data_IF_113612095331
#
_entry.id   IF_113612095331
#
_cell.length_a   1.000
_cell.length_b   1.000
_cell.length_c   1.000
_cell.angle_alpha   90.00
_cell.angle_beta   90.00
_cell.angle_gamma   90.00
#
_symmetry.space_group_name_H-M   'P 1'
#
loop_
_entity.id
_entity.type
_entity.pdbx_description
1 polymer ?
#
# COMPACT_ATOMS: atom_id res chain seq x y z
N UNK A 1 -77.19 -22.92 -57.40
CA UNK A 1 -76.15 -24.32 -57.02
C UNK A 1 -75.12 -23.05 -56.82
N UNK A 2 -75.23 -22.73 -56.07
CA UNK A 2 -73.55 -21.95 -55.71
C UNK A 2 -72.54 -22.95 -55.01
N UNK A 3 -71.13 -23.39 -55.34
CA UNK A 3 -70.22 -24.20 -54.72
C UNK A 3 -69.35 -22.84 -53.55
N UNK A 4 -69.31 -23.01 -52.60
CA UNK A 4 -68.77 -22.61 -51.41
C UNK A 4 -67.40 -23.10 -51.71
N UNK A 5 -65.97 -22.15 -51.99
CA UNK A 5 -64.96 -23.19 -51.88
C UNK A 5 -64.32 -22.42 -50.19
N UNK A 6 -63.94 -23.69 -49.59
CA UNK A 6 -63.03 -23.24 -48.50
C UNK A 6 -61.71 -22.96 -48.22
N UNK A 7 -61.25 -22.10 -47.86
CA UNK A 7 -60.08 -21.72 -47.77
C UNK A 7 -59.14 -22.38 -46.14
N UNK A 8 -58.13 -23.16 -46.48
CA UNK A 8 -57.44 -23.74 -45.34
C UNK A 8 -56.15 -22.90 -45.06
N UNK A 9 -56.14 -21.46 -44.12
CA UNK A 9 -55.10 -21.11 -43.79
C UNK A 9 -54.56 -22.07 -42.65
N UNK A 10 -52.94 -22.41 -43.14
CA UNK A 10 -51.82 -23.14 -42.38
C UNK A 10 -50.68 -22.09 -41.93
N UNK A 11 -51.18 -21.71 -40.41
CA UNK A 11 -50.44 -21.15 -39.34
C UNK A 11 -49.25 -21.68 -39.40
N UNK A 12 -47.84 -21.64 -39.98
CA UNK A 12 -46.88 -22.03 -39.54
C UNK A 12 -46.23 -21.34 -38.54
N UNK A 13 -46.39 -21.59 -37.11
CA UNK A 13 -45.76 -21.15 -36.16
C UNK A 13 -44.26 -21.08 -35.86
N UNK A 14 -43.47 -19.95 -36.56
CA UNK A 14 -41.70 -20.18 -36.48
C UNK A 14 -41.61 -19.56 -34.76
N UNK A 15 -41.50 -20.65 -34.09
CA UNK A 15 -40.69 -20.99 -32.76
C UNK A 15 -39.23 -20.79 -33.01
N UNK A 16 -39.02 -18.67 -32.81
CA UNK A 16 -37.38 -18.75 -32.88
C UNK A 16 -36.99 -19.13 -31.68
N UNK A 17 -36.49 -20.18 -31.61
CA UNK A 17 -35.32 -20.20 -30.10
C UNK A 17 -34.36 -19.04 -29.82
N UNK A 18 -34.59 -17.95 -29.57
CA UNK A 18 -34.04 -16.58 -28.76
C UNK A 18 -32.72 -17.61 -27.95
N UNK A 19 -31.44 -17.77 -28.40
CA UNK A 19 -30.20 -18.31 -27.62
C UNK A 19 -29.84 -17.05 -26.92
N UNK A 20 -30.35 -17.27 -25.69
CA UNK A 20 -29.97 -16.04 -24.66
C UNK A 20 -28.19 -16.63 -24.28
N UNK A 21 -27.31 -16.84 -24.93
CA UNK A 21 -26.23 -16.37 -24.61
C UNK A 21 -26.21 -16.09 -23.25
N UNK A 22 -26.03 -15.90 -22.05
CA UNK A 22 -25.62 -16.05 -20.32
C UNK A 22 -24.36 -15.62 -20.77
N UNK A 23 -23.93 -14.16 -21.15
CA UNK A 23 -22.75 -13.54 -20.94
C UNK A 23 -22.45 -13.78 -19.35
N UNK A 24 -22.33 -14.34 -18.74
CA UNK A 24 -21.60 -14.68 -17.35
C UNK A 24 -20.07 -13.27 -17.72
N UNK A 25 -20.56 -12.26 -17.31
CA UNK A 25 -19.51 -11.21 -16.94
C UNK A 25 -19.69 -11.68 -15.54
N UNK A 26 -18.99 -12.76 -15.29
CA UNK A 26 -17.48 -13.03 -14.05
C UNK A 26 -16.91 -11.91 -14.07
N UNK A 27 -17.33 -10.77 -13.11
CA UNK A 27 -16.24 -9.61 -12.43
C UNK A 27 -14.93 -10.38 -11.90
N UNK A 28 -14.03 -9.66 -13.18
CA UNK A 28 -12.94 -10.48 -12.97
C UNK A 28 -12.48 -9.88 -11.68
N UNK A 29 -11.59 -10.51 -10.67
CA UNK A 29 -11.48 -10.48 -9.25
C UNK A 29 -10.53 -9.05 -9.29
N UNK A 30 -10.23 -8.64 -8.02
CA UNK A 30 -9.35 -7.90 -7.90
C UNK A 30 -8.49 -8.53 -7.21
N UNK A 31 -6.84 -8.48 -8.85
CA UNK A 31 -5.54 -9.16 -8.13
C UNK A 31 -4.65 -8.28 -8.61
N UNK A 32 -4.54 -7.13 -8.04
CA UNK A 32 -3.35 -6.72 -8.39
C UNK A 32 -1.94 -6.65 -8.78
N UNK A 33 -1.45 -8.02 -8.25
CA UNK A 33 -0.37 -8.46 -8.39
C UNK A 33 -0.48 -9.24 -9.82
N UNK A 34 -1.56 -10.25 -10.21
CA UNK A 34 -1.55 -10.61 -10.92
C UNK A 34 -1.43 -10.10 -12.71
N UNK A 35 -2.15 -8.42 -12.38
CA UNK A 35 -2.16 -7.81 -13.45
C UNK A 35 -0.56 -7.14 -13.80
N UNK A 36 -0.10 -7.33 -12.60
CA UNK A 36 1.01 -5.96 -12.96
C UNK A 36 2.05 -6.89 -12.35
N UNK A 37 1.92 -7.68 -12.12
CA UNK A 37 3.03 -8.73 -12.46
C UNK A 37 4.39 -8.31 -10.92
N UNK A 38 5.68 -8.50 -12.14
CA UNK A 38 7.05 -8.23 -10.63
C UNK A 38 7.11 -6.34 -10.98
N UNK A 39 7.48 -5.74 -10.05
CA UNK A 39 7.45 -4.40 -9.86
C UNK A 39 9.06 -3.72 -10.22
N UNK A 40 8.84 -2.97 -10.76
CA UNK A 40 10.07 -2.03 -11.35
C UNK A 40 10.61 -0.79 -11.17
N UNK A 41 11.26 0.19 -10.96
CA UNK A 41 11.52 1.15 -10.99
C UNK A 41 11.94 1.98 -12.36
N UNK A 42 11.57 2.94 -12.97
CA UNK A 42 12.16 3.30 -14.28
C UNK A 42 12.19 4.65 -13.68
N UNK A 43 13.52 5.41 -14.30
CA UNK A 43 13.64 6.90 -13.77
C UNK A 43 12.77 6.92 -12.31
N UNK A 44 11.90 7.97 -12.14
CA UNK A 44 10.96 8.37 -10.82
C UNK A 44 10.09 7.60 -10.79
N UNK A 45 9.50 6.69 -11.80
CA UNK A 45 8.09 5.90 -11.59
C UNK A 45 7.88 4.55 -11.53
N UNK A 46 7.39 4.00 -9.88
CA UNK A 46 7.10 2.53 -10.19
C UNK A 46 6.12 2.34 -11.42
N UNK A 47 7.00 1.18 -12.27
CA UNK A 47 6.26 0.42 -13.09
C UNK A 47 5.92 -1.04 -13.23
N UNK A 48 4.73 -1.83 -13.74
CA UNK A 48 4.54 -2.79 -14.01
C UNK A 48 5.92 -3.91 -14.64
N UNK A 49 5.53 -4.83 -14.46
CA UNK A 49 6.17 -6.04 -15.37
C UNK A 49 6.61 -5.36 -17.00
N UNK A 50 5.82 -5.05 -17.43
CA UNK A 50 5.71 -4.28 -18.81
C UNK A 50 6.64 -3.04 -18.93
N UNK A 51 6.74 -2.53 -17.98
CA UNK A 51 7.19 -1.01 -18.19
C UNK A 51 6.17 0.00 -17.97
N UNK A 52 5.13 -0.22 -18.13
CA UNK A 52 3.67 0.62 -17.96
C UNK A 52 3.78 1.54 -16.63
N UNK A 53 3.70 2.93 -16.32
CA UNK A 53 4.07 3.76 -14.86
C UNK A 53 2.29 2.89 -14.09
N UNK A 54 2.81 2.90 -13.37
CA UNK A 54 1.81 2.62 -11.97
C UNK A 54 1.27 3.24 -10.87
N UNK A 55 0.83 3.40 -10.12
CA UNK A 55 0.65 3.85 -8.87
C UNK A 55 0.13 2.78 -7.65
N UNK A 56 0.37 2.55 -6.88
CA UNK A 56 -0.26 1.16 -5.69
C UNK A 56 -0.91 2.39 -4.42
N UNK A 57 -1.92 1.84 -4.06
CA UNK A 57 -2.91 2.93 -3.14
C UNK A 57 -3.31 1.79 -2.34
N UNK A 58 -3.13 2.21 -0.96
CA UNK A 58 -3.64 1.16 0.34
C UNK A 58 -3.64 1.51 1.60
N UNK A 59 -3.60 0.97 2.64
CA UNK A 59 -3.17 0.92 4.25
C UNK A 59 -2.28 0.25 4.61
N UNK A 60 -1.84 1.44 5.74
CA UNK A 60 -0.93 0.59 6.94
C UNK A 60 -1.79 -0.05 7.55
N UNK A 61 -1.74 -1.29 8.32
CA UNK A 61 -1.65 -1.99 9.67
C UNK A 61 -0.51 -0.82 10.63
N UNK A 62 -1.64 -0.59 11.70
CA UNK A 62 -0.40 -0.63 13.14
C UNK A 62 0.52 -0.86 13.71
N UNK A 63 1.23 -0.47 14.40
CA UNK A 63 1.87 -1.22 15.02
C UNK A 63 2.10 -2.91 15.43
N UNK A 64 2.53 -4.24 14.35
CA UNK A 64 2.13 -5.51 14.87
C UNK A 64 1.79 -5.48 17.02
N UNK A 65 2.75 -4.56 17.61
CA UNK A 65 3.06 -5.32 18.98
C UNK A 65 1.58 -4.71 19.66
N UNK A 66 1.10 -3.96 19.13
CA UNK A 66 -0.46 -2.90 19.51
C UNK A 66 -1.10 -3.50 19.39
N UNK A 67 -1.23 -3.29 18.04
CA UNK A 67 -2.64 -4.16 17.53
C UNK A 67 -2.56 -5.36 16.62
N UNK A 68 -1.83 -6.48 16.97
CA UNK A 68 -1.87 -7.60 16.71
C UNK A 68 -3.01 -8.45 15.92
N UNK A 69 -4.35 -8.12 16.73
CA UNK A 69 -5.41 -8.93 16.51
C UNK A 69 -5.85 -8.34 15.08
N UNK A 70 -5.44 -7.37 14.53
CA UNK A 70 -5.77 -7.23 12.98
C UNK A 70 -4.78 -7.63 12.00
N UNK A 71 -3.86 -8.44 12.40
CA UNK A 71 -2.56 -9.14 11.24
C UNK A 71 -3.82 -10.71 11.75
N UNK A 72 -4.22 -10.73 10.33
CA UNK A 72 -4.87 -12.36 10.01
C UNK A 72 -5.36 -11.88 8.64
N UNK A 73 -5.87 -13.08 8.11
CA UNK A 73 -6.38 -13.45 6.68
C UNK A 73 -7.47 -12.62 6.28
N UNK A 74 -8.75 -12.35 7.19
CA UNK A 74 -9.66 -11.97 7.07
C UNK A 74 -9.60 -10.50 6.49
N UNK A 75 -8.64 -10.03 7.45
CA UNK A 75 -8.96 -8.42 7.33
C UNK A 75 -7.59 -7.98 6.04
N UNK A 76 -7.15 -8.91 5.90
CA UNK A 76 -6.15 -8.63 4.50
C UNK A 76 -7.33 -8.69 3.00
N UNK A 77 -8.10 -9.56 3.29
CA UNK A 77 -8.91 -10.29 2.53
C UNK A 77 -10.19 -9.45 2.06
N UNK A 78 -10.90 -8.54 3.74
CA UNK A 78 -11.43 -7.42 3.66
C UNK A 78 -10.79 -6.29 2.96
N UNK A 79 -9.59 -5.73 3.07
CA UNK A 79 -8.62 -4.74 2.85
C UNK A 79 -8.75 -4.47 1.02
N UNK A 80 -8.82 -5.79 0.40
CA UNK A 80 -8.79 -6.15 -0.69
C UNK A 80 -9.67 -5.99 -1.32
N UNK A 81 -10.97 -7.03 -1.05
CA UNK A 81 -12.24 -7.05 -1.54
C UNK A 81 -12.91 -5.89 -1.25
N UNK A 82 -13.48 -5.09 -0.09
CA UNK A 82 -14.04 -4.21 0.17
C UNK A 82 -13.23 -2.53 -0.34
N UNK A 83 -12.46 -2.34 0.51
CA UNK A 83 -11.47 -1.03 0.05
C UNK A 83 -10.38 -1.32 -0.95
N UNK A 84 -10.75 -2.11 -2.16
CA UNK A 84 -9.85 -2.10 -3.49
C UNK A 84 -8.50 -1.79 -3.47
N UNK A 85 -7.69 -2.42 -1.61
CA UNK A 85 -6.39 -2.21 -1.14
C UNK A 85 -5.47 -2.75 -2.50
N UNK A 86 -4.56 -2.11 -3.14
CA UNK A 86 -3.76 -2.61 -4.05
C UNK A 86 -2.13 -3.05 -3.43
N UNK A 87 -2.09 -2.02 -2.36
CA UNK A 87 -1.06 -2.64 -1.63
C UNK A 87 -1.25 -2.74 -0.03
N UNK A 88 -0.88 -3.36 1.01
CA UNK A 88 -1.04 -3.14 2.19
C UNK A 88 0.37 -3.06 2.92
N UNK A 89 0.80 -2.30 4.02
CA UNK A 89 2.06 -1.89 5.00
C UNK A 89 1.89 -3.15 6.03
N UNK A 90 2.76 -3.55 6.46
CA UNK A 90 2.78 -4.53 7.81
C UNK A 90 4.05 -3.63 8.96
N UNK A 91 3.33 -2.74 9.63
CA UNK A 91 4.38 -1.85 10.45
C UNK A 91 4.82 -3.21 11.75
N UNK A 92 6.02 -3.45 11.09
CA UNK A 92 6.77 -4.24 12.47
C UNK A 92 7.79 -3.48 13.32
N UNK A 93 7.23 -3.06 14.53
CA UNK A 93 7.61 -2.49 15.58
C UNK A 93 8.87 -2.89 16.01
N UNK A 94 10.22 -2.38 15.78
CA UNK A 94 11.43 -2.73 16.40
C UNK A 94 11.71 -1.70 16.91
N UNK A 95 11.30 -1.94 18.40
CA UNK A 95 11.12 -0.99 19.63
C UNK A 95 11.12 -1.61 20.92
N UNK A 96 12.08 -1.53 21.72
CA UNK A 96 12.18 -1.72 23.01
C UNK A 96 11.71 -1.24 24.39
N UNK A 97 10.81 -0.18 23.83
CA UNK A 97 10.52 -0.08 25.12
C UNK A 97 8.74 -0.12 25.22
N UNK A 98 8.49 -1.12 24.16
CA UNK A 98 7.62 -1.94 24.52
C UNK A 98 7.09 -3.35 24.30
N UNK A 99 5.95 -3.56 25.00
CA UNK A 99 5.91 -5.15 24.99
C UNK A 99 5.63 -5.80 23.75
N UNK A 100 6.65 -6.87 23.31
CA UNK A 100 6.45 -7.61 21.98
C UNK A 100 7.10 -7.19 20.90
N UNK A 101 7.18 -5.55 21.19
CA UNK A 101 8.31 -5.29 19.72
C UNK A 101 9.08 -6.14 19.27
N UNK A 102 9.69 -6.12 17.98
CA UNK A 102 10.58 -7.32 17.78
C UNK A 102 12.10 -7.04 18.56
N UNK A 103 12.74 -6.30 18.98
CA UNK A 103 14.07 -6.07 20.06
C UNK A 103 13.53 -6.82 20.91
N UNK A 104 12.41 -7.13 21.50
CA UNK A 104 12.04 -7.71 22.79
C UNK A 104 11.63 -9.06 22.92
N UNK A 105 10.77 -9.32 21.68
CA UNK A 105 9.92 -10.90 21.71
C UNK A 105 9.99 -10.86 19.71
N UNK A 106 11.47 -11.30 19.36
CA UNK A 106 11.36 -11.11 17.66
C UNK A 106 10.76 -12.51 17.01
N UNK A 107 10.03 -13.42 17.91
CA UNK A 107 9.32 -14.52 17.40
C UNK A 107 8.17 -14.31 17.33
N UNK A 108 7.48 -13.71 18.18
CA UNK A 108 5.92 -12.69 18.08
C UNK A 108 5.81 -11.74 16.86
N UNK A 109 6.78 -10.80 16.67
CA UNK A 109 6.89 -10.10 15.55
C UNK A 109 6.70 -10.75 14.26
N UNK A 110 8.01 -11.75 14.01
CA UNK A 110 7.68 -12.04 12.79
C UNK A 110 6.45 -13.39 12.46
N UNK A 111 6.10 -14.09 13.59
CA UNK A 111 4.93 -15.13 13.43
C UNK A 111 3.63 -13.87 13.35
N UNK A 112 3.57 -12.14 13.67
CA UNK A 112 2.31 -11.66 13.80
C UNK A 112 2.49 -11.41 12.00
N UNK A 113 3.57 -10.25 11.45
CA UNK A 113 3.98 -9.87 10.43
C UNK A 113 3.80 -11.15 9.08
N UNK A 114 4.20 -12.05 9.72
CA UNK A 114 4.37 -13.03 8.50
C UNK A 114 2.44 -13.33 8.05
N UNK A 115 1.66 -13.37 9.00
CA UNK A 115 0.24 -13.34 8.72
C UNK A 115 -0.07 -12.73 7.78
N UNK A 116 0.49 -11.45 7.81
CA UNK A 116 -0.43 -10.37 6.55
C UNK A 116 0.48 -10.63 5.34
N UNK A 117 1.96 -10.65 5.31
CA UNK A 117 2.51 -11.29 4.25
C UNK A 117 2.24 -12.67 3.86
N UNK A 118 1.76 -13.68 4.05
CA UNK A 118 0.77 -14.68 3.65
C UNK A 118 -0.26 -14.59 2.82
N UNK A 119 -1.43 -13.59 3.31
CA UNK A 119 -2.43 -13.48 3.16
C UNK A 119 -2.33 -12.29 1.90
N UNK A 120 -1.49 -11.85 1.50
CA UNK A 120 -1.15 -10.81 0.73
C UNK A 120 -1.18 -11.83 -0.44
N UNK A 121 -0.11 -12.68 -0.28
CA UNK A 121 0.28 -13.50 -1.49
C UNK A 121 -0.74 -14.26 -1.99
N UNK A 122 -1.68 -14.79 -0.80
CA UNK A 122 -2.89 -15.89 -1.14
C UNK A 122 -3.71 -14.81 -1.69
N UNK A 123 -3.86 -13.86 -1.38
CA UNK A 123 -5.06 -12.91 -2.01
C UNK A 123 -4.51 -11.84 -3.25
N UNK A 124 -3.31 -12.21 -3.85
CA UNK A 124 -2.45 -11.23 -5.45
C UNK A 124 -2.28 -9.89 -4.57
N UNK A 125 -2.21 -9.61 -3.59
CA UNK A 125 -2.05 -8.40 -3.87
C UNK A 125 -0.37 -7.50 -3.07
N UNK A 126 0.37 -6.65 -3.15
CA UNK A 126 1.57 -6.29 -2.49
C UNK A 126 1.44 -6.35 -1.34
N UNK A 127 2.56 -6.29 -0.55
CA UNK A 127 3.06 -6.22 0.80
C UNK A 127 4.06 -5.72 1.30
N UNK A 128 4.03 -4.54 1.73
CA UNK A 128 5.31 -3.70 2.07
C UNK A 128 6.05 -4.15 3.69
N UNK A 129 6.84 -4.89 3.83
CA UNK A 129 7.09 -5.68 5.11
C UNK A 129 8.15 -4.67 5.60
N UNK A 130 7.76 -3.83 6.35
CA UNK A 130 8.17 -2.44 6.98
C UNK A 130 8.56 -2.73 8.63
N UNK A 131 9.64 -2.35 8.48
CA UNK A 131 11.04 -2.31 9.94
C UNK A 131 10.97 -1.10 10.53
N UNK A 132 9.43 -0.75 10.97
CA UNK A 132 9.32 0.32 11.59
C UNK A 132 10.04 1.11 12.70
N UNK A 133 10.80 1.27 12.71
CA UNK A 133 12.11 1.59 13.81
C UNK A 133 12.10 2.93 13.66
N UNK A 134 12.59 4.06 14.61
CA UNK A 134 12.97 5.40 14.55
C UNK A 134 14.56 5.73 14.96
N UNK A 135 15.16 4.45 15.19
CA UNK A 135 16.65 4.44 15.28
C UNK A 135 17.64 2.98 14.94
N UNK A 136 18.78 3.41 14.73
CA UNK A 136 19.65 2.45 13.66
C UNK A 136 19.68 0.97 14.44
N UNK A 137 19.24 -0.10 13.74
CA UNK A 137 19.39 -1.52 14.35
C UNK A 137 20.46 -1.89 13.50
N UNK A 138 21.54 -1.98 12.61
CA UNK A 138 21.91 -2.29 11.42
C UNK A 138 22.07 -3.77 11.72
N UNK A 139 22.40 -4.76 12.36
CA UNK A 139 23.06 -6.28 12.40
C UNK A 139 21.30 -6.60 12.56
N UNK A 140 20.44 -6.67 13.41
CA UNK A 140 18.92 -6.60 13.69
C UNK A 140 18.38 -6.57 12.64
N UNK A 141 18.39 -5.41 11.63
CA UNK A 141 17.83 -5.49 10.16
C UNK A 141 18.23 -5.93 9.19
N UNK A 142 19.49 -6.59 9.02
CA UNK A 142 19.96 -7.55 7.86
C UNK A 142 19.98 -8.82 8.52
N UNK A 143 19.96 -9.00 9.99
CA UNK A 143 19.10 -10.11 10.04
C UNK A 143 17.59 -10.59 9.57
N UNK A 144 16.59 -9.94 9.99
CA UNK A 144 15.80 -10.11 9.56
C UNK A 144 15.01 -9.85 8.22
N UNK A 145 15.55 -8.76 7.14
CA UNK A 145 15.30 -8.61 5.99
C UNK A 145 16.18 -9.73 5.20
N UNK A 146 16.94 -10.22 5.11
CA UNK A 146 17.97 -11.29 4.86
C UNK A 146 16.98 -12.78 5.29
N UNK A 147 16.25 -13.29 6.51
CA UNK A 147 15.42 -13.97 6.49
C UNK A 147 14.31 -13.46 5.85
N UNK A 148 13.62 -12.25 5.68
CA UNK A 148 12.62 -12.59 4.35
C UNK A 148 13.14 -11.93 3.34
N UNK A 149 13.93 -11.72 2.76
CA UNK A 149 14.33 -12.14 1.51
C UNK A 149 14.56 -13.60 0.87
N UNK A 150 15.19 -14.32 1.65
CA UNK A 150 15.64 -15.95 1.46
C UNK A 150 14.28 -16.50 1.27
N UNK A 151 13.01 -16.13 2.04
CA UNK A 151 11.93 -16.67 2.47
C UNK A 151 10.13 -16.54 1.14
N UNK A 152 10.70 -15.04 0.91
CA UNK A 152 9.55 -14.31 0.39
C UNK A 152 10.44 -14.04 -1.18
N UNK A 153 11.50 -13.51 -1.12
CA UNK A 153 12.01 -12.88 -2.21
C UNK A 153 11.66 -13.33 -3.79
N UNK A 154 11.39 -14.28 -4.03
CA UNK A 154 10.51 -14.79 -5.26
C UNK A 154 9.20 -14.38 -5.32
N UNK A 155 8.54 -13.82 -4.42
CA UNK A 155 6.96 -13.51 -4.53
C UNK A 155 7.32 -12.08 -5.81
N UNK A 156 6.67 -11.32 -5.87
CA UNK A 156 6.21 -10.41 -6.98
C UNK A 156 5.71 -9.49 -6.05
N UNK A 157 5.02 -10.00 -4.94
CA UNK A 157 3.97 -9.26 -4.19
C UNK A 157 4.93 -8.69 -3.17
N UNK A 158 6.27 -8.96 -2.63
CA UNK A 158 6.96 -7.97 -1.84
C UNK A 158 7.91 -6.80 -1.91
N UNK A 159 7.29 -6.24 -1.33
CA UNK A 159 8.27 -4.48 -0.86
C UNK A 159 8.65 -4.83 0.60
N UNK A 160 10.15 -4.24 0.21
CA UNK A 160 11.08 -3.69 1.64
C UNK A 160 10.62 -2.79 1.84
N UNK A 161 10.42 -1.94 3.15
CA UNK A 161 10.77 -0.61 3.73
C UNK A 161 11.82 -0.87 4.88
N UNK A 162 13.33 -0.76 4.73
CA UNK A 162 14.18 -0.99 4.90
C UNK A 162 14.55 0.37 6.59
N UNK A 163 13.77 1.33 6.73
CA UNK A 163 13.51 2.50 8.16
C UNK A 163 12.50 2.95 7.75
N UNK A 164 11.40 2.78 8.49
CA UNK A 164 10.15 3.82 8.55
C UNK A 164 10.68 4.90 8.54
N UNK A 165 11.41 5.44 9.68
CA UNK A 165 11.33 7.39 9.96
C UNK A 165 12.89 7.33 10.70
N UNK A 166 13.80 7.10 10.37
CA UNK A 166 15.18 8.09 10.42
C UNK A 166 14.79 9.86 11.37
N UNK A 167 14.99 10.04 12.79
CA UNK A 167 14.76 10.84 13.07
C UNK A 167 15.29 12.42 12.47
N UNK A 168 15.18 13.71 13.63
CA UNK A 168 16.14 14.27 13.20
C UNK A 168 17.41 14.39 13.60
N UNK A 169 17.98 13.45 14.53
CA UNK A 169 18.82 13.26 15.03
C UNK A 169 19.92 12.81 13.48
N UNK A 170 19.09 11.72 12.61
CA UNK A 170 20.01 10.95 11.56
C UNK A 170 19.99 11.78 10.25
N UNK A 171 21.03 12.09 10.04
CA UNK A 171 21.44 12.63 8.56
C UNK A 171 21.59 11.38 7.53
N UNK A 172 21.37 12.11 6.30
CA UNK A 172 21.51 11.20 5.17
C UNK A 172 22.58 10.44 4.71
N UNK A 173 23.94 10.99 5.00
CA UNK A 173 25.02 9.73 4.79
C UNK A 173 25.05 8.55 5.58
N UNK A 174 24.30 8.97 7.43
CA UNK A 174 24.74 7.86 8.01
C UNK A 174 23.46 7.08 7.39
N UNK A 175 22.40 7.23 7.22
CA UNK A 175 20.89 6.59 6.62
C UNK A 175 21.68 6.26 4.88
N UNK A 176 22.22 6.42 4.46
CA UNK A 176 22.82 6.04 3.29
C UNK A 176 23.97 4.71 3.63
N UNK A 177 24.49 4.93 4.40
CA UNK A 177 25.60 3.27 4.71
C UNK A 177 24.45 2.41 5.42
N UNK A 178 23.94 2.75 6.10
CA UNK A 178 22.73 1.61 7.22
C UNK A 178 22.19 1.21 5.87
N UNK A 179 21.90 2.04 4.87
CA UNK A 179 20.93 1.31 3.52
C UNK A 179 21.37 0.36 2.32
N UNK A 180 22.52 0.71 2.40
CA UNK A 180 23.77 0.27 1.36
C UNK A 180 23.85 -1.37 1.96
N UNK A 181 24.32 -1.33 3.53
CA UNK A 181 24.31 -2.38 4.07
C UNK A 181 22.78 -3.44 4.49
N UNK A 182 21.78 -2.90 4.24
CA UNK A 182 20.56 -3.85 4.44
C UNK A 182 20.09 -4.08 3.07
N UNK A 183 20.50 -3.74 1.75
CA UNK A 183 20.14 -3.49 0.47
C UNK A 183 21.07 -4.65 0.47
N UNK A 184 22.33 -4.76 0.67
CA UNK A 184 23.47 -5.55 0.04
C UNK A 184 22.84 -7.06 0.73
N UNK A 185 22.70 -7.24 1.47
CA UNK A 185 22.34 -8.29 2.35
C UNK A 185 20.71 -8.92 1.46
N UNK A 186 20.02 -8.08 1.41
CA UNK A 186 18.93 -8.53 0.70
C UNK A 186 18.92 -9.01 -0.83
N UNK A 187 19.73 -8.23 -1.46
CA UNK A 187 19.98 -8.74 -2.98
C UNK A 187 21.06 -9.85 -2.97
N UNK A 188 21.64 -10.64 -1.79
CA UNK A 188 22.21 -12.06 -1.76
C UNK A 188 20.45 -12.80 -2.14
N UNK A 189 19.70 -12.62 -1.59
CA UNK A 189 18.42 -13.48 -2.33
C UNK A 189 17.47 -12.97 -3.01
N UNK A 190 17.11 -11.78 -3.23
CA UNK A 190 15.96 -10.92 -3.75
C UNK A 190 16.63 -10.14 -4.82
N UNK A 191 17.14 -9.86 -6.14
CA UNK A 191 17.66 -9.44 -7.11
C UNK A 191 16.65 -8.32 -7.27
N UNK A 192 14.96 -8.11 -7.34
CA UNK A 192 13.96 -8.05 -8.12
C UNK A 192 13.30 -7.10 -7.46
N UNK A 193 12.44 -7.21 -6.56
CA UNK A 193 11.77 -6.95 -5.38
C UNK A 193 12.46 -5.41 -5.07
N UNK A 194 11.43 -4.24 -5.19
CA UNK A 194 11.81 -3.09 -4.44
C UNK A 194 11.75 -3.17 -3.00
N UNK A 195 12.85 -2.11 -2.92
CA UNK A 195 13.53 -1.52 -1.37
C UNK A 195 13.04 -0.08 -0.99
N UNK A 196 12.13 0.22 -0.67
CA UNK A 196 12.01 1.75 0.14
C UNK A 196 13.09 2.21 1.14
N UNK A 197 13.84 3.22 1.20
CA UNK A 197 14.28 3.80 2.02
C UNK A 197 13.97 5.00 2.88
N UNK A 198 13.90 4.69 4.14
CA UNK A 198 13.53 5.61 4.84
C UNK A 198 14.52 7.01 4.70
N UNK A 199 13.76 7.87 4.63
CA UNK A 199 14.24 9.28 4.74
C UNK A 199 14.75 10.30 5.97
N UNK A 200 15.76 11.22 6.07
CA UNK A 200 15.88 11.92 7.42
C UNK A 200 14.81 12.79 7.72
N UNK A 201 14.70 13.11 8.94
CA UNK A 201 13.65 13.72 9.44
C UNK A 201 11.90 13.17 9.38
N UNK A 202 11.72 12.23 9.82
CA UNK A 202 10.81 11.17 9.72
C UNK A 202 10.38 11.39 8.01
N UNK A 203 10.95 10.89 7.39
CA UNK A 203 10.89 10.33 6.23
C UNK A 203 9.97 11.82 5.19
N UNK A 204 10.50 13.32 5.59
CA UNK A 204 10.82 13.98 5.07
C UNK A 204 11.52 14.99 4.30
N UNK A 205 12.59 14.19 4.49
CA UNK A 205 13.75 15.36 3.61
C UNK A 205 14.26 14.40 2.55
N UNK A 206 13.19 14.27 1.71
CA UNK A 206 13.68 14.03 0.10
C UNK A 206 14.10 14.54 -0.62
N UNK A 207 14.19 15.39 -0.51
CA UNK A 207 14.88 16.39 -1.18
C UNK A 207 16.42 16.75 -1.31
N UNK A 208 16.89 16.43 -0.06
CA UNK A 208 18.15 16.14 0.09
C UNK A 208 18.57 15.22 -0.22
N UNK A 209 17.60 13.82 -0.03
CA UNK A 209 18.07 12.62 -0.53
C UNK A 209 18.33 12.68 -2.38
N UNK A 210 17.40 13.19 -2.68
CA UNK A 210 17.33 13.56 -4.54
C UNK A 210 18.97 14.34 -4.40
N UNK A 211 19.63 15.17 -4.00
CA UNK A 211 20.95 15.22 -4.41
C UNK A 211 22.28 14.40 -4.47
N UNK A 212 22.24 13.10 -3.52
CA UNK A 212 22.93 12.13 -3.48
C UNK A 212 22.31 10.91 -2.84
N UNK A 213 21.29 10.62 -4.11
CA UNK A 213 20.43 9.21 -4.31
C UNK A 213 21.80 7.40 -3.88
N UNK A 214 20.91 6.77 -3.56
CA UNK A 214 21.68 5.59 -3.62
C UNK A 214 22.42 5.29 -4.93
N UNK A 215 23.22 4.92 -5.58
CA UNK A 215 23.76 4.03 -6.44
C UNK A 215 24.13 2.86 -6.73
N UNK A 216 24.18 2.00 -7.81
CA UNK A 216 24.89 0.64 -8.15
C UNK A 216 23.93 -0.42 -7.68
N UNK A 217 22.63 -0.12 -7.02
CA UNK A 217 21.24 -1.19 -6.98
C UNK A 217 20.15 -0.37 -7.65
N UNK A 218 19.61 -1.72 -8.64
CA UNK A 218 18.01 -1.24 -9.14
C UNK A 218 16.80 -1.28 -8.09
N UNK A 219 15.67 -0.89 -8.28
CA UNK A 219 14.57 -0.65 -7.87
C UNK A 219 14.73 0.05 -6.00
N UNK A 220 15.35 0.47 -6.05
CA UNK A 220 14.81 1.39 -5.29
C UNK A 220 14.42 3.05 -5.36
N UNK A 221 13.59 2.97 -4.00
CA UNK A 221 12.41 4.00 -3.52
C UNK A 221 12.73 4.84 -2.49
N UNK A 222 12.58 5.81 -2.21
CA UNK A 222 12.77 6.18 -0.86
C UNK A 222 11.01 6.75 -0.11
N UNK A 223 11.03 6.67 0.61
CA UNK A 223 9.47 7.25 1.75
C UNK A 223 9.35 8.37 2.10
N UNK A 224 8.36 9.43 1.64
CA UNK A 224 8.06 10.50 2.29
C UNK A 224 7.08 10.13 3.02
N UNK A 225 6.54 10.80 4.35
CA UNK A 225 5.37 10.42 5.15
C UNK A 225 5.15 11.97 5.76
N UNK A 226 3.53 12.32 5.53
CA UNK A 226 2.75 13.67 5.86
C UNK A 226 1.82 13.20 6.47
N UNK A 227 1.28 14.16 6.85
CA UNK A 227 0.20 14.47 8.06
C UNK A 227 -0.58 15.97 7.57
N UNK A 228 -1.53 15.94 6.78
CA UNK A 228 -2.42 17.00 5.67
C UNK A 228 -2.52 18.02 6.94
N UNK A 229 -2.84 17.89 8.33
CA UNK A 229 -3.19 18.71 8.94
C UNK A 229 -2.60 19.85 9.72
N UNK A 230 -1.06 19.22 9.68
CA UNK A 230 0.22 19.58 10.54
C UNK A 230 0.60 20.43 9.15
N UNK A 231 0.60 22.55 9.68
CA UNK A 231 1.05 22.90 8.66
C UNK A 231 2.09 22.85 8.09
N UNK A 232 3.38 22.57 8.82
CA UNK A 232 4.69 21.49 8.23
C UNK A 232 4.74 21.06 7.08
N UNK A 233 3.75 20.15 7.08
CA UNK A 233 3.27 19.16 6.01
C UNK A 233 2.16 19.58 5.17
N UNK A 234 2.33 20.78 4.64
CA UNK A 234 1.27 21.43 3.73
C UNK A 234 1.91 21.72 2.36
N UNK A 235 2.40 22.86 2.06
CA UNK A 235 2.94 23.56 0.72
C UNK A 235 4.34 23.36 1.25
N UNK A 236 5.29 23.53 2.68
CA UNK A 236 6.72 23.59 2.39
C UNK A 236 6.84 21.56 2.15
N UNK A 237 6.23 21.09 2.44
CA UNK A 237 6.72 19.44 2.09
C UNK A 237 6.62 19.29 0.87
N UNK A 238 5.37 19.56 0.18
CA UNK A 238 5.15 19.30 -1.13
C UNK A 238 6.14 20.05 -2.07
N UNK A 239 6.48 21.61 -1.72
CA UNK A 239 7.96 22.20 -2.38
C UNK A 239 9.14 21.01 -2.56
N UNK A 240 9.21 20.38 -0.98
CA UNK A 240 10.47 19.09 -1.10
C UNK A 240 9.78 18.25 -1.97
N UNK A 241 9.10 18.18 -2.34
CA UNK A 241 8.55 16.46 -2.94
C UNK A 241 8.77 17.04 -4.07
N UNK A 242 8.08 18.29 -4.30
CA UNK A 242 8.38 18.74 -6.22
C UNK A 242 10.18 18.90 -6.54
N UNK A 243 10.43 19.31 -5.66
CA UNK A 243 12.24 19.44 -5.70
C UNK A 243 12.42 17.49 -5.73
N UNK A 244 12.05 17.09 -5.29
CA UNK A 244 13.11 15.81 -5.42
C UNK A 244 12.49 15.21 -7.02
N UNK A 245 10.94 15.25 -7.45
CA UNK A 245 10.55 14.77 -8.31
C UNK A 245 11.34 15.73 -9.63
N UNK A 246 11.39 16.82 -9.95
CA UNK A 246 12.48 17.64 -10.62
C UNK A 246 13.84 17.22 -10.62
N UNK A 247 14.34 16.45 -10.01
CA UNK A 247 15.51 15.50 -9.67
C UNK A 247 15.88 14.38 -9.92
N UNK A 248 14.39 13.49 -10.37
CA UNK A 248 13.88 12.07 -10.82
C UNK A 248 14.34 11.48 -9.84
N UNK A 249 13.96 11.73 -8.34
CA UNK A 249 13.98 10.50 -7.64
C UNK A 249 12.39 10.24 -7.45
N UNK A 250 12.86 8.39 -7.44
CA UNK A 250 11.43 7.69 -7.33
C UNK A 250 10.94 7.47 -5.78
N UNK A 251 9.62 8.29 -5.84
CA UNK A 251 9.32 8.61 -4.16
C UNK A 251 8.17 7.50 -4.16
N UNK A 252 7.99 7.02 -3.16
CA UNK A 252 6.66 6.06 -2.40
C UNK A 252 6.19 6.99 -0.70
N UNK A 253 5.41 7.26 -1.14
CA UNK A 253 4.02 7.73 0.77
C UNK A 253 3.77 6.58 1.14
N UNK A 254 5.07 5.98 1.83
CA UNK A 254 4.41 4.13 2.07
C UNK A 254 3.77 4.83 3.98
N UNK A 255 3.81 5.96 3.99
CA UNK A 255 2.62 6.63 5.51
C UNK A 255 1.92 7.50 5.17
N UNK A 256 0.58 8.04 5.40
CA UNK A 256 0.10 9.32 5.25
C UNK A 256 -1.33 9.38 6.13
N UNK A 257 -1.57 10.48 6.94
CA UNK A 257 -3.02 10.63 7.23
C UNK A 257 -3.33 12.27 7.09
N UNK A 258 -4.67 12.43 7.24
CA UNK A 258 -5.43 13.75 6.92
C UNK A 258 -5.00 14.17 8.36
N UNK A 259 -4.77 13.90 9.81
CA UNK A 259 -5.10 14.43 10.80
C UNK A 259 -3.20 14.88 10.92
N UNK A 260 -3.22 15.37 12.08
CA UNK A 260 -2.33 16.22 12.18
C UNK A 260 -0.62 15.08 13.01
N UNK A 261 0.42 15.08 12.76
CA UNK A 261 1.66 14.39 12.69
C UNK A 261 1.76 13.96 14.37
N UNK A 262 1.29 13.97 15.29
CA UNK A 262 0.78 13.42 16.06
C UNK A 262 -0.11 12.19 16.00
N UNK A 263 -0.56 12.27 15.40
CA UNK A 263 -1.76 10.85 15.65
C UNK A 263 -3.29 11.26 15.61
N UNK A 264 -3.19 12.59 16.34
CA UNK A 264 -4.64 12.98 16.82
C UNK A 264 -4.85 14.30 16.07
N UNK A 265 -5.55 14.98 16.90
CA UNK A 265 -6.30 16.40 16.59
C UNK A 265 -7.14 16.63 15.52
N UNK A 266 -6.89 17.53 14.56
CA UNK A 266 -7.90 17.83 13.75
C UNK A 266 -7.61 16.71 12.44
N UNK A 267 -8.86 16.57 11.82
CA UNK A 267 -8.90 15.68 10.62
C UNK A 267 -8.76 17.23 9.05
N UNK A 268 -8.17 17.25 8.57
CA UNK A 268 -8.21 18.15 7.47
C UNK A 268 -8.68 17.35 6.17
N UNK A 269 -9.61 17.17 5.79
CA UNK A 269 -10.09 16.74 4.69
C UNK A 269 -9.25 17.41 3.14
N UNK A 270 -9.97 18.70 3.54
CA UNK A 270 -9.42 19.86 2.18
C UNK A 270 -8.34 19.09 1.89
N UNK A 271 -7.08 20.02 3.02
CA UNK A 271 -6.13 19.31 2.67
C UNK A 271 -5.20 18.57 2.12
N UNK A 272 -6.02 17.22 2.89
CA UNK A 272 -5.62 15.63 2.36
C UNK A 272 -6.31 15.50 0.87
N UNK A 273 -7.01 16.17 0.66
CA UNK A 273 -7.57 16.02 -0.96
C UNK A 273 -6.37 16.68 -1.92
N UNK A 274 -6.00 17.81 -1.78
CA UNK A 274 -4.96 18.76 -2.24
C UNK A 274 -3.73 17.14 -2.10
N UNK A 275 -3.65 17.04 -1.13
CA UNK A 275 -2.26 16.02 -1.28
C UNK A 275 -2.22 14.99 -1.76
N UNK A 276 -3.57 13.84 -1.69
CA UNK A 276 -3.72 12.90 -3.27
C UNK A 276 -3.91 13.32 -4.31
N UNK A 277 -4.64 14.74 -4.83
CA UNK A 277 -5.13 14.72 -6.09
C UNK A 277 -3.12 15.18 -6.46
N UNK A 278 -2.31 15.62 -5.87
CA UNK A 278 -1.21 16.04 -6.41
C UNK A 278 -0.33 14.71 -6.33
N UNK A 279 -0.73 13.61 -5.33
CA UNK A 279 0.24 12.16 -5.39
C UNK A 279 -0.36 11.85 -6.94
N UNK A 280 -1.08 11.59 -7.19
CA UNK A 280 -2.00 10.88 -8.20
C UNK A 280 -1.84 11.86 -9.51
N UNK A 281 -1.71 12.87 -9.81
CA UNK A 281 -1.37 13.76 -11.21
C UNK A 281 0.28 13.15 -11.30
N UNK A 282 0.92 13.16 -10.03
CA UNK A 282 2.82 12.92 -10.36
C UNK A 282 2.70 11.38 -10.31
N UNK A 283 1.92 10.60 -10.40
CA UNK A 283 1.79 8.85 -10.49
C UNK A 283 2.97 8.77 -8.91
N UNK A 284 2.42 8.78 -8.03
CA UNK A 284 3.55 8.76 -7.03
C UNK A 284 2.08 7.51 -5.91
N UNK A 285 2.79 6.79 -5.48
CA UNK A 285 2.04 5.65 -4.69
C UNK A 285 1.70 6.22 -3.52
N UNK A 286 0.85 5.40 -2.83
CA UNK A 286 0.32 5.84 -1.36
C UNK A 286 -0.39 5.03 -0.51
N UNK A 287 0.27 4.87 0.87
CA UNK A 287 -0.48 4.39 1.99
C UNK A 287 -1.06 5.45 2.82
N UNK A 288 -2.35 5.02 3.59
CA UNK A 288 -2.92 5.33 4.49
C UNK A 288 -2.71 5.25 5.78
N UNK A 289 -2.27 5.47 6.84
CA UNK A 289 -1.91 4.91 8.83
C UNK A 289 -3.53 5.27 8.89
N UNK A 290 -3.72 4.53 9.72
CA UNK A 290 -3.61 3.36 10.36
C UNK A 290 -4.87 2.46 10.19
N UNK A 291 -4.68 0.76 10.27
CA UNK A 291 -5.46 -0.36 10.39
C UNK A 291 -5.33 -0.19 12.11
N UNK A 292 -5.97 0.22 13.01
CA UNK A 292 -6.18 0.32 14.05
C UNK A 292 -7.50 0.91 15.09
N UNK A 293 -7.26 0.70 16.75
CA UNK A 293 -8.72 1.13 16.86
C UNK A 293 -8.30 1.64 17.95
N UNK A 294 -7.19 2.74 18.20
CA UNK A 294 -6.72 3.25 19.55
C UNK A 294 -7.51 4.66 19.06
N UNK A 295 -7.75 5.64 20.61
CA UNK A 295 -8.40 6.53 20.99
C UNK A 295 -7.57 7.70 20.21
N UNK A 296 -7.30 7.81 18.79
CA UNK A 296 -6.83 8.88 18.00
C UNK A 296 -7.45 9.11 16.72
N UNK A 297 -7.20 10.76 16.05
CA UNK A 297 -7.83 10.85 14.67
C UNK A 297 -7.22 9.44 13.37
N UNK A 298 -6.01 9.29 13.58
CA UNK A 298 -5.27 8.40 12.58
C UNK A 298 -6.51 7.31 12.25
N UNK A 299 -6.43 6.50 13.47
CA UNK A 299 -7.15 5.33 13.40
C UNK A 299 -8.11 4.49 12.69
N UNK A 300 -8.45 3.84 12.11
CA UNK A 300 -9.76 4.29 10.99
C UNK A 300 -10.73 3.18 11.60
N UNK A 301 -10.38 2.38 12.82
CA UNK A 301 -11.27 1.73 13.35
C UNK A 301 -12.10 1.85 14.64
N UNK A 302 -13.14 2.04 14.71
CA UNK A 302 -13.77 2.21 16.23
C UNK A 302 -13.99 1.29 17.30
N UNK A 303 -13.27 0.84 18.50
CA UNK A 303 -13.10 0.21 19.41
C UNK A 303 -14.16 -1.11 19.44
N UNK A 304 -15.61 -0.84 18.90
CA UNK A 304 -16.23 -2.00 18.49
C UNK A 304 -16.36 -2.55 17.39
N UNK A 305 -15.38 -2.19 16.33
CA UNK A 305 -14.92 -2.89 15.34
C UNK A 305 -14.41 -4.14 15.42
N UNK A 306 -14.82 -5.17 14.48
CA UNK A 306 -14.33 -6.19 14.31
C UNK A 306 -12.79 -6.60 14.03
N UNK A 307 -11.97 -7.70 14.52
CA UNK A 307 -10.35 -7.20 14.27
C UNK A 307 -10.60 -8.44 12.63
N UNK A 308 -11.54 -9.03 12.28
CA UNK A 308 -11.21 -9.46 11.20
C UNK A 308 -12.24 -8.95 9.68
N UNK A 309 -12.64 -7.51 9.87
CA UNK A 309 -13.16 -6.94 8.40
C UNK A 309 -14.86 -6.89 9.02
N UNK A 310 -15.23 -6.47 7.81
CA UNK A 310 -16.77 -6.75 7.95
C UNK A 310 -17.08 -5.63 8.58
N UNK A 311 -16.39 -4.02 8.16
CA UNK A 311 -16.73 -3.01 8.67
C UNK A 311 -17.70 -2.32 7.75
N UNK A 312 -18.73 -1.91 8.30
CA UNK A 312 -19.52 -1.05 7.68
C UNK A 312 -19.33 0.17 8.42
N UNK A 313 -19.99 1.64 8.26
CA UNK A 313 -19.52 2.93 8.04
C UNK A 313 -19.59 3.01 9.63
N UNK A 314 -20.38 2.61 10.05
CA UNK A 314 -20.65 2.71 11.36
C UNK A 314 -19.83 2.29 12.27
N UNK A 315 -18.68 1.63 12.10
CA UNK A 315 -17.90 1.01 12.85
C UNK A 315 -16.30 1.48 12.18
N UNK A 316 -16.62 2.23 11.04
CA UNK A 316 -15.24 3.32 10.29
C UNK A 316 -15.00 4.66 11.39
N UNK A 317 -13.99 4.93 11.33
CA UNK A 317 -13.90 6.42 11.82
C UNK A 317 -13.94 7.02 10.53
N UNK A 318 -13.86 9.07 10.83
CA UNK A 318 -14.00 9.45 9.65
C UNK A 318 -12.20 9.27 8.68
N UNK A 319 -11.44 9.26 9.25
CA UNK A 319 -9.75 8.66 8.36
C UNK A 319 -10.32 7.50 8.06
N UNK A 320 -10.91 6.31 8.37
CA UNK A 320 -10.89 5.58 7.58
C UNK A 320 -11.85 5.48 6.75
N UNK A 321 -13.26 6.35 7.06
CA UNK A 321 -14.33 6.47 6.02
C UNK A 321 -13.84 7.30 4.18
N UNK A 322 -12.93 8.03 4.68
CA UNK A 322 -12.18 8.86 3.72
C UNK A 322 -10.62 8.10 3.36
N UNK A 323 -10.16 7.56 3.77
CA UNK A 323 -9.03 6.73 3.40
C UNK A 323 -9.76 5.48 2.51
N UNK A 324 -10.70 4.94 2.82
CA UNK A 324 -11.57 4.05 1.98
C UNK A 324 -12.18 4.35 0.39
N UNK A 325 -12.49 5.66 0.54
CA UNK A 325 -13.41 6.47 -0.62
C UNK A 325 -12.08 7.13 -1.29
N UNK A 326 -10.88 7.43 -0.95
CA UNK A 326 -9.88 7.96 -1.83
C UNK A 326 -9.41 6.38 -2.76
N UNK A 327 -8.91 5.35 -1.73
CA UNK A 327 -8.60 4.13 -2.42
C UNK A 327 -9.32 3.42 -3.37
N UNK A 328 -10.57 3.76 -3.37
CA UNK A 328 -11.90 2.54 -4.02
C UNK A 328 -11.90 3.80 -5.07
N UNK A 329 -11.90 4.44 -5.04
CA UNK A 329 -12.26 5.57 -6.27
C UNK A 329 -10.37 5.87 -7.15
N UNK A 330 -9.69 5.52 -6.87
CA UNK A 330 -8.34 5.76 -7.64
C UNK A 330 -7.58 4.23 -8.19
N UNK A 331 -8.38 3.38 -7.18
CA UNK A 331 -7.94 2.33 -7.53
C UNK A 331 -9.13 1.82 -8.49
N UNK A 332 -10.35 1.96 -8.76
CA UNK A 332 -11.49 1.23 -9.36
C UNK A 332 -11.55 2.33 -10.85
N UNK A 333 -10.75 4.00 -11.00
CA UNK A 333 -10.69 4.37 -11.69
C UNK A 333 -9.41 4.70 -12.59
N UNK A 334 -8.28 3.70 -12.00
CA UNK A 334 -6.86 3.55 -13.17
C UNK A 334 -6.84 3.13 -13.84
N UNK A 335 -6.77 3.13 -15.15
CA UNK A 335 -6.53 2.90 -16.44
C UNK A 335 -5.91 1.83 -16.70
N UNK A 336 -5.31 1.48 -15.42
CA UNK A 336 -3.75 -0.36 -15.40
C UNK A 336 -4.90 -0.77 -14.77
N UNK A 337 -6.32 -1.03 -14.46
CA UNK A 337 -7.36 -1.90 -13.29
C UNK A 337 -8.37 -1.60 -14.46
N UNK A 338 -8.27 -1.04 -16.03
CA UNK A 338 -9.56 -1.31 -16.45
C UNK A 338 -10.33 -2.40 -16.36
N UNK A 339 -9.56 -3.51 -17.04
CA UNK A 339 -9.97 -4.66 -16.95
C UNK A 339 -10.70 -5.76 -15.61
N UNK A 340 -10.98 -4.82 -15.00
CA UNK A 340 -11.60 -5.02 -13.93
C UNK A 340 -12.87 -4.55 -12.99
N UNK A 341 -13.18 -3.87 -13.67
CA UNK A 341 -14.34 -2.69 -13.83
C UNK A 341 -15.70 -3.96 -14.17
#
# INVERSE_FOLDING_TARGET
MKKSTLFIFLLFALTACVNTTKTDNAQQEWAPVKINGQLQVKGRFMCNEKGDTISLRGVSFGWHNLWPRFYNAETVKWLKNDWKCSVLRAAMGAYSGVEDGYLVNPEFALKTVEKVIKASIEEDIYVIIDWHAHEFYPELAKEFFGSMARKYGKHPHVIYEIFNEPTHEHFWPEIKVYAEEVIAEIRKYDPDNIIVVGTPHWAQHVDIVAEDPITGYDNIMYSLHFYAASPLHQDPLRERLQKAIDLGLPVFITESSGCEHTGNGKLDIPEWTKWIEYLEANRISWVSWSISNKNETCSMILPRGSYEGGWDTDVIKPTGVQSREYIRFYNTTDRNYENLR
#
